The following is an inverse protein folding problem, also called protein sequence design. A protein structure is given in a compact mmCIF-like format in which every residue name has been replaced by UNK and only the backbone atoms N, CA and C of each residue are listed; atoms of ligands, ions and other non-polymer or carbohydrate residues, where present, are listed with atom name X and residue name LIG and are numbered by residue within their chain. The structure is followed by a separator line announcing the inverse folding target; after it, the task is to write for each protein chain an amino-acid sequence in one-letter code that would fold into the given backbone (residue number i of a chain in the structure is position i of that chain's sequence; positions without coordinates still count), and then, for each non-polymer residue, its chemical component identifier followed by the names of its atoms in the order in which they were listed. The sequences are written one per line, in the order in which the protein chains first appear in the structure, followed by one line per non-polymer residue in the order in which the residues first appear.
data_IF_245800641922
#
_entry.id   IF_245800641922
#
_cell.length_a   1.000
_cell.length_b   1.000
_cell.length_c   1.000
_cell.angle_alpha   90.00
_cell.angle_beta   90.00
_cell.angle_gamma   90.00
#
_symmetry.space_group_name_H-M   'P 1'
#
loop_
_entity.id
_entity.type
_entity.pdbx_description
1 polymer ?
#
# COMPACT_ATOMS: atom_id res chain seq x y z
N UNK A 1 -20.03 -12.35 14.32
CA UNK A 1 -19.95 -13.07 12.42
C UNK A 1 -20.01 -14.43 12.39
N UNK A 2 -19.83 -15.55 12.82
CA UNK A 2 -19.54 -16.95 13.04
C UNK A 2 -18.26 -17.18 12.37
N UNK A 3 -16.62 -16.46 12.52
CA UNK A 3 -15.27 -16.90 11.97
C UNK A 3 -14.70 -17.01 13.20
N UNK A 4 -15.10 -16.61 14.55
CA UNK A 4 -14.33 -16.19 15.77
C UNK A 4 -14.10 -17.73 16.35
N UNK A 5 -14.48 -18.60 16.17
CA UNK A 5 -14.17 -19.58 16.72
C UNK A 5 -13.21 -20.65 16.00
N UNK A 6 -12.98 -19.99 14.77
CA UNK A 6 -12.24 -20.63 14.04
C UNK A 6 -10.71 -19.89 13.75
N UNK A 7 -11.03 -18.98 14.35
CA UNK A 7 -9.91 -17.99 13.40
C UNK A 7 -9.11 -17.50 15.07
N UNK A 8 -7.93 -18.08 15.68
CA UNK A 8 -7.41 -17.85 16.87
C UNK A 8 -6.76 -17.11 16.60
N UNK A 9 -6.02 -15.80 17.42
CA UNK A 9 -4.73 -15.07 17.08
C UNK A 9 -3.59 -16.82 17.05
N UNK A 10 -3.32 -17.16 18.20
CA UNK A 10 -2.69 -18.33 18.27
C UNK A 10 -2.08 -18.58 16.61
N UNK A 11 -3.48 -18.85 15.90
CA UNK A 11 -3.30 -19.55 14.58
C UNK A 11 -2.49 -18.56 13.47
N UNK A 12 -2.62 -17.28 13.70
CA UNK A 12 -2.64 -16.19 12.57
C UNK A 12 -0.72 -15.96 12.63
N UNK A 13 0.30 -17.06 12.83
CA UNK A 13 1.31 -17.12 12.28
C UNK A 13 1.44 -18.28 11.57
N UNK A 14 0.73 -19.60 11.40
CA UNK A 14 0.35 -20.83 10.95
C UNK A 14 -0.46 -20.78 10.03
N UNK A 15 -1.21 -19.66 9.49
CA UNK A 15 -2.08 -19.60 8.35
C UNK A 15 -1.68 -20.24 7.42
N UNK A 16 -2.46 -21.09 6.47
CA UNK A 16 -2.25 -21.73 5.14
C UNK A 16 -3.29 -21.14 4.56
N UNK A 17 -2.65 -20.77 2.73
CA UNK A 17 -3.81 -21.21 2.01
C UNK A 17 -5.19 -22.29 2.26
N UNK A 18 -4.54 -23.58 2.19
CA UNK A 18 -5.76 -24.57 2.45
C UNK A 18 -6.67 -24.19 3.89
N UNK A 19 -5.65 -23.42 4.90
CA UNK A 19 -6.46 -23.57 6.18
C UNK A 19 -7.56 -22.27 6.05
N UNK A 20 -7.18 -21.26 5.19
CA UNK A 20 -8.06 -19.99 5.13
C UNK A 20 -9.17 -20.43 3.86
N UNK A 21 -9.00 -21.23 3.00
CA UNK A 21 -9.93 -21.71 2.11
C UNK A 21 -10.78 -22.42 2.70
N UNK A 22 -10.49 -23.23 3.46
CA UNK A 22 -11.56 -24.30 4.16
C UNK A 22 -12.08 -23.56 5.74
N UNK A 23 -12.12 -22.56 5.46
CA UNK A 23 -12.97 -21.76 7.12
C UNK A 23 -14.02 -21.54 6.55
N UNK A 24 -15.44 -22.20 7.08
CA UNK A 24 -16.58 -22.36 6.82
C UNK A 24 -17.30 -21.35 8.04
N UNK A 25 -18.45 -19.96 7.75
CA UNK A 25 -19.04 -19.43 8.68
C UNK A 25 -19.63 -20.21 9.26
N UNK A 26 -19.92 -19.90 10.64
CA UNK A 26 -21.08 -21.03 11.96
C UNK A 26 -22.43 -20.02 11.77
N UNK A 27 -23.00 -20.55 11.11
CA UNK A 27 -24.56 -19.39 11.26
C UNK A 27 -25.04 -19.60 12.79
N UNK A 28 -24.43 -18.43 13.11
CA UNK A 28 -25.72 -17.92 14.35
C UNK A 28 -27.22 -17.56 13.66
N UNK A 29 -28.11 -18.39 14.36
CA UNK A 29 -29.72 -17.17 14.40
C UNK A 29 -30.06 -16.69 15.51
N UNK A 30 -30.05 -15.57 15.20
CA UNK A 30 -30.89 -14.99 16.64
C UNK A 30 -32.14 -14.87 16.48
N UNK A 31 -32.15 -15.17 17.97
CA UNK A 31 -33.02 -16.02 18.63
C UNK A 31 -33.02 -17.20 19.33
N UNK A 32 -31.91 -18.12 18.63
CA UNK A 32 -31.67 -19.13 19.07
C UNK A 32 -31.43 -19.22 20.51
N UNK A 33 -32.36 -20.51 21.43
CA UNK A 33 -32.47 -20.63 22.71
C UNK A 33 -30.88 -21.29 22.86
N UNK A 34 -30.51 -21.23 24.30
CA UNK A 34 -29.20 -21.81 24.25
C UNK A 34 -29.21 -22.39 25.70
N UNK A 35 -28.29 -23.17 25.61
CA UNK A 35 -28.43 -24.34 26.61
C UNK A 35 -27.28 -24.13 27.49
N UNK A 36 -27.59 -24.77 28.93
CA UNK A 36 -26.20 -24.40 30.13
C UNK A 36 -25.08 -24.60 29.29
N UNK A 37 -23.81 -23.47 29.83
CA UNK A 37 -22.48 -23.67 29.22
C UNK A 37 -22.29 -23.78 27.81
N UNK A 38 -23.47 -23.37 27.07
CA UNK A 38 -23.16 -22.19 25.62
C UNK A 38 -22.87 -20.82 25.89
N UNK A 39 -21.76 -20.40 25.03
CA UNK A 39 -21.13 -18.92 24.72
C UNK A 39 -22.90 -18.08 24.17
N UNK A 40 -23.18 -17.26 25.17
CA UNK A 40 -23.78 -16.00 24.58
C UNK A 40 -23.30 -14.85 24.16
N UNK A 41 -21.77 -13.90 24.70
CA UNK A 41 -21.24 -13.53 23.77
C UNK A 41 -20.27 -13.64 23.84
N UNK A 42 -19.25 -12.53 23.18
CA UNK A 42 -17.55 -12.68 23.04
C UNK A 42 -17.55 -11.03 23.67
N UNK A 43 -16.66 -10.89 24.15
CA UNK A 43 -15.51 -9.21 24.46
C UNK A 43 -14.67 -9.64 24.03
N UNK A 44 -14.20 -8.74 22.58
CA UNK A 44 -13.50 -8.52 21.99
C UNK A 44 -12.65 -7.08 22.19
N UNK A 45 -11.30 -7.65 22.70
CA UNK A 45 -10.19 -6.45 22.99
C UNK A 45 -9.82 -6.04 21.35
N UNK A 46 -10.15 -4.35 20.81
CA UNK A 46 -10.19 -4.28 19.26
C UNK A 46 -8.75 -3.47 19.14
N UNK A 47 -7.74 -3.44 20.38
CA UNK A 47 -6.37 -2.16 20.28
C UNK A 47 -5.75 -2.69 19.60
N UNK A 48 -5.63 -3.98 19.13
CA UNK A 48 -4.61 -4.83 18.16
C UNK A 48 -5.94 -5.60 16.91
N UNK A 49 -5.59 -5.92 15.93
CA UNK A 49 -6.08 -6.80 14.66
C UNK A 49 -5.28 -7.45 14.00
N UNK A 50 -5.31 -8.57 13.01
CA UNK A 50 -4.97 -9.08 12.45
C UNK A 50 -5.42 -9.35 10.80
N UNK A 51 -5.02 -9.04 10.02
CA UNK A 51 -5.70 -9.29 8.35
C UNK A 51 -4.81 -10.47 8.37
N UNK A 52 -5.68 -11.72 7.82
CA UNK A 52 -5.14 -12.79 6.26
C UNK A 52 -5.46 -12.79 4.98
N UNK A 53 -5.21 -12.38 4.28
CA UNK A 53 -4.75 -12.50 2.99
C UNK A 53 -4.70 -13.28 1.76
N UNK A 54 -4.53 -14.15 0.97
CA UNK A 54 -4.39 -14.85 0.05
C UNK A 54 -3.86 -14.24 -0.95
N UNK A 55 -2.53 -14.08 -1.74
CA UNK A 55 -2.12 -13.43 -2.35
C UNK A 55 -1.20 -14.45 -3.48
N UNK A 56 -0.86 -14.62 -4.92
CA UNK A 56 -0.60 -15.17 -5.48
C UNK A 56 1.12 -15.33 -4.86
N UNK A 57 1.70 -16.45 -5.48
CA UNK A 57 3.35 -16.73 -4.70
C UNK A 57 4.02 -15.58 -5.74
N UNK A 58 4.04 -15.13 -6.72
CA UNK A 58 4.58 -14.43 -7.64
C UNK A 58 4.19 -12.27 -7.06
N UNK A 59 3.21 -12.52 -6.12
CA UNK A 59 3.16 -11.06 -5.45
C UNK A 59 3.65 -11.18 -4.24
N UNK A 60 3.79 -12.66 -3.63
CA UNK A 60 4.31 -12.95 -2.04
C UNK A 60 6.21 -12.18 -1.99
N UNK A 61 6.45 -12.49 -3.57
CA UNK A 61 8.23 -12.12 -3.68
C UNK A 61 8.51 -10.55 -3.12
N UNK A 62 7.29 -9.52 -2.82
CA UNK A 62 7.25 -7.95 -2.41
C UNK A 62 7.42 -8.13 -1.54
N UNK A 63 6.98 -9.50 -0.07
CA UNK A 63 7.01 -9.03 0.87
C UNK A 63 7.55 -9.62 1.75
N UNK A 64 7.61 -9.15 3.04
CA UNK A 64 9.18 -9.49 3.66
C UNK A 64 8.39 -9.86 4.81
N UNK A 65 8.82 -10.66 6.29
CA UNK A 65 7.85 -10.68 7.48
C UNK A 65 8.35 -9.48 8.52
N UNK A 66 8.29 -8.60 9.26
CA UNK A 66 8.70 -7.48 9.90
C UNK A 66 8.66 -6.32 8.91
N UNK A 67 8.17 -6.44 7.82
CA UNK A 67 7.93 -4.89 6.67
C UNK A 67 6.71 -4.41 7.43
N UNK A 68 6.93 -3.00 7.43
CA UNK A 68 5.98 -2.01 7.43
C UNK A 68 4.82 -1.83 5.98
N UNK A 69 3.87 -1.94 6.12
CA UNK A 69 3.10 -2.06 4.70
C UNK A 69 1.81 -1.19 5.21
N UNK A 70 1.24 -1.02 3.59
CA UNK A 70 -0.18 -0.20 3.94
C UNK A 70 -1.34 -1.19 3.38
N UNK A 71 -2.39 -1.22 4.07
CA UNK A 71 -3.86 -1.88 4.09
C UNK A 71 -4.86 -0.75 3.32
N UNK A 72 -5.56 -1.12 2.42
CA UNK A 72 -6.47 0.00 2.03
C UNK A 72 -7.72 -1.31 2.04
N UNK A 73 -8.63 -1.05 2.77
CA UNK A 73 -9.78 -1.98 2.57
C UNK A 73 -11.57 -1.29 1.99
N UNK A 74 -11.06 -2.24 1.03
CA UNK A 74 -12.64 -1.36 -0.17
C UNK A 74 -14.28 -1.32 0.64
N UNK A 75 -14.41 -2.15 1.19
CA UNK A 75 -15.48 -2.64 2.33
C UNK A 75 -15.88 -1.93 3.97
N UNK A 76 -14.62 -1.20 4.43
CA UNK A 76 -14.69 -0.83 5.90
C UNK A 76 -14.48 0.63 5.68
N UNK A 77 -12.83 1.17 5.51
CA UNK A 77 -13.16 3.01 5.24
C UNK A 77 -12.18 2.80 3.76
N UNK A 78 -12.35 4.13 3.17
CA UNK A 78 -11.57 4.34 2.03
C UNK A 78 -10.19 4.80 2.33
N UNK A 79 -9.85 5.01 4.22
CA UNK A 79 -8.92 5.17 4.73
C UNK A 79 -7.51 3.94 4.26
N UNK A 80 -6.43 4.45 4.21
CA UNK A 80 -5.20 3.56 4.12
C UNK A 80 -4.82 3.20 5.28
N UNK A 81 -4.62 1.98 5.86
CA UNK A 81 -4.05 1.89 7.43
C UNK A 81 -2.73 0.93 7.54
N UNK A 82 -1.99 1.51 8.10
CA UNK A 82 -0.31 0.81 8.54
C UNK A 82 -0.48 -0.39 9.20
N UNK A 83 0.12 -1.50 9.02
CA UNK A 83 0.32 -2.44 9.36
C UNK A 83 1.96 -3.27 9.26
N UNK A 84 1.70 -4.54 9.95
CA UNK A 84 3.17 -5.25 10.11
C UNK A 84 3.32 -6.71 9.42
N UNK A 85 3.61 -7.19 8.54
CA UNK A 85 3.73 -8.50 7.96
C UNK A 85 4.24 -9.34 9.55
N UNK A 86 3.82 -9.90 9.67
CA UNK A 86 3.88 -10.83 10.53
C UNK A 86 4.35 -12.70 10.57
N UNK A 87 3.55 -12.79 9.13
CA UNK A 87 3.70 -14.26 8.72
C UNK A 87 3.63 -14.12 7.07
N UNK A 88 4.48 -15.07 6.59
CA UNK A 88 4.30 -15.47 5.40
C UNK A 88 4.24 -16.81 4.99
N UNK A 89 3.34 -17.44 4.42
CA UNK A 89 2.94 -19.03 4.65
C UNK A 89 4.08 -19.90 3.49
N UNK A 90 4.31 -21.12 2.86
CA UNK A 90 4.79 -21.54 2.26
C UNK A 90 3.41 -21.57 1.26
N UNK A 91 3.93 -21.73 -0.12
CA UNK A 91 3.12 -21.74 -0.93
C UNK A 91 2.18 -22.97 -1.31
N UNK A 92 0.85 -23.02 -1.30
CA UNK A 92 0.29 -24.00 -1.57
C UNK A 92 -1.21 -23.90 -2.62
N UNK A 93 -1.04 -24.96 -3.76
CA UNK A 93 -1.81 -24.51 -5.02
C UNK A 93 -1.60 -22.92 -5.51
N UNK A 94 -0.30 -22.59 -6.03
CA UNK A 94 0.05 -21.13 -6.27
C UNK A 94 -0.02 -19.99 -5.40
N UNK A 95 -0.64 -19.95 -4.43
CA UNK A 95 -1.00 -19.05 -3.44
C UNK A 95 -0.78 -19.60 -2.12
N UNK A 96 0.45 -18.06 -1.28
CA UNK A 96 0.41 -17.89 -0.05
C UNK A 96 -0.45 -17.10 0.61
N UNK A 97 -0.73 -17.41 1.71
CA UNK A 97 -1.25 -16.93 3.08
C UNK A 97 -0.15 -15.46 3.84
N UNK A 98 -0.87 -14.63 3.54
CA UNK A 98 0.34 -13.54 4.26
C UNK A 98 -0.43 -12.93 5.38
N UNK A 99 -0.17 -12.88 6.56
CA UNK A 99 -0.68 -12.38 7.98
C UNK A 99 0.21 -11.10 8.27
N UNK A 100 -1.05 -10.27 8.51
CA UNK A 100 -0.66 -8.42 9.23
C UNK A 100 -1.47 -8.25 10.54
N UNK A 101 -0.41 -7.56 10.96
CA UNK A 101 -0.49 -7.43 12.00
C UNK A 101 -0.69 -5.43 12.34
N UNK A 102 -1.70 -5.23 12.93
CA UNK A 102 -2.03 -3.38 13.35
C UNK A 102 -2.65 -3.46 14.58
N UNK A 103 -1.85 -1.82 14.68
CA UNK A 103 -2.68 -1.64 16.50
C UNK A 103 -3.72 -0.22 16.03
N UNK A 104 -3.84 0.20 14.26
CA UNK A 104 -4.54 1.23 13.80
C UNK A 104 -6.28 0.98 14.08
N UNK A 105 -6.56 1.78 15.05
CA UNK A 105 -8.60 1.80 14.91
C UNK A 105 -8.78 1.96 13.40
N UNK A 106 -9.64 0.50 13.05
CA UNK A 106 -10.59 0.80 12.22
C UNK A 106 -12.17 0.99 12.38
N UNK A 107 -13.14 1.77 12.42
CA UNK A 107 -14.54 1.58 12.43
C UNK A 107 -15.03 0.65 11.93
N UNK A 108 -15.76 0.16 12.18
CA UNK A 108 -16.73 -1.21 12.19
C UNK A 108 -15.94 -2.74 11.86
N UNK A 109 -14.54 -2.57 12.60
CA UNK A 109 -13.86 -3.78 11.60
C UNK A 109 -13.90 -5.22 12.87
N UNK A 110 -14.49 -5.14 13.42
CA UNK A 110 -15.21 -5.94 14.57
C UNK A 110 -16.32 -6.89 14.11
N UNK A 111 -17.08 -5.89 12.75
CA UNK A 111 -18.87 -6.42 12.36
C UNK A 111 -17.95 -7.05 11.16
N UNK A 112 -17.21 -6.95 10.82
CA UNK A 112 -17.00 -7.96 9.55
C UNK A 112 -15.62 -8.64 9.39
N UNK A 113 -15.66 -10.07 9.10
CA UNK A 113 -14.73 -10.59 9.09
C UNK A 113 -13.89 -11.30 8.04
N UNK A 114 -14.71 -11.16 7.43
CA UNK A 114 -14.33 -11.14 5.34
C UNK A 114 -14.30 -9.76 4.76
N UNK A 115 -12.96 -9.19 4.67
CA UNK A 115 -13.38 -8.16 3.76
C UNK A 115 -12.40 -8.09 2.57
N UNK A 116 -12.62 -7.18 1.60
CA UNK A 116 -11.63 -7.05 0.33
C UNK A 116 -10.46 -6.27 0.77
N UNK A 117 -9.35 -6.73 0.21
CA UNK A 117 -7.80 -4.97 0.73
C UNK A 117 -7.05 -5.56 -0.16
N UNK A 118 -6.51 -4.30 -0.28
CA UNK A 118 -4.99 -3.66 -1.58
C UNK A 118 -4.12 -4.01 -0.46
N UNK A 119 -2.58 -4.57 -0.68
CA UNK A 119 -1.57 -4.31 -0.03
C UNK A 119 -0.43 -3.98 -0.51
N UNK A 120 -0.48 -2.84 -0.04
CA UNK A 120 1.24 -2.11 -0.51
C UNK A 120 2.29 -1.75 0.20
N UNK A 121 3.30 -2.55 -0.16
CA UNK A 121 4.48 -2.39 0.25
C UNK A 121 5.42 -1.12 0.22
N UNK A 122 5.06 -0.21 -0.75
CA UNK A 122 5.56 1.17 -0.30
C UNK A 122 4.56 2.17 -0.90
N UNK A 123 4.78 3.22 -0.23
CA UNK A 123 3.84 4.34 -0.50
C UNK A 123 4.75 5.36 0.13
N UNK A 124 4.92 6.21 -1.24
CA UNK A 124 5.92 7.51 -1.58
C UNK A 124 4.83 8.59 -1.81
N UNK A 125 5.23 9.46 -1.10
CA UNK A 125 4.28 11.05 -1.26
C UNK A 125 5.02 11.91 -1.99
N UNK A 126 4.75 12.32 -3.29
CA UNK A 126 5.37 12.97 -4.02
C UNK A 126 4.44 13.78 -5.38
N UNK A 127 5.05 14.17 -6.38
CA UNK A 127 4.51 14.71 -7.35
C UNK A 127 5.04 13.12 -8.57
N UNK A 128 3.81 13.09 -9.05
CA UNK A 128 4.28 11.78 -10.57
C UNK A 128 4.17 12.35 -11.90
N UNK A 129 5.26 12.10 -12.04
CA UNK A 129 5.72 12.33 -13.46
C UNK A 129 6.09 11.14 -14.52
N UNK A 130 5.98 11.34 -15.87
CA UNK A 130 6.15 10.11 -16.97
C UNK A 130 7.83 10.01 -16.20
N UNK A 131 8.39 8.79 -16.61
CA UNK A 131 9.52 8.35 -15.96
C UNK A 131 10.90 8.78 -17.44
N UNK A 132 10.20 9.27 -18.55
CA UNK A 132 10.83 9.67 -19.55
C UNK A 132 10.96 11.21 -19.50
N UNK A 133 10.73 11.67 -18.52
CA UNK A 133 10.76 13.03 -18.43
C UNK A 133 12.03 13.36 -17.52
N UNK A 134 12.40 12.15 -16.80
CA UNK A 134 13.62 12.20 -15.82
C UNK A 134 15.34 12.39 -16.61
N UNK A 135 15.66 12.98 -16.00
CA UNK A 135 17.38 13.15 -16.79
C UNK A 135 18.64 12.89 -15.27
N UNK A 136 19.83 12.92 -15.87
CA UNK A 136 20.61 13.29 -14.92
C UNK A 136 21.73 14.13 -15.71
N UNK A 137 21.69 15.03 -14.75
CA UNK A 137 22.86 15.79 -15.49
C UNK A 137 23.90 16.39 -14.03
N UNK A 138 25.16 16.28 -14.55
CA UNK A 138 26.30 16.86 -13.56
C UNK A 138 25.65 15.43 -12.71
N UNK A 139 25.56 14.38 -12.51
CA UNK A 139 25.00 13.55 -11.57
C UNK A 139 23.83 13.59 -10.62
N UNK A 140 22.82 14.65 -11.01
CA UNK A 140 22.02 14.95 -10.34
C UNK A 140 21.19 14.60 -10.92
N UNK A 141 19.75 14.14 -10.09
CA UNK A 141 18.47 13.74 -10.91
C UNK A 141 17.75 14.96 -11.11
N UNK A 142 16.92 14.94 -12.22
CA UNK A 142 15.93 15.91 -12.34
C UNK A 142 14.90 15.60 -13.04
N UNK A 143 14.00 17.20 -13.59
CA UNK A 143 13.40 17.32 -14.97
C UNK A 143 13.88 18.61 -15.40
N UNK A 144 13.47 18.50 -16.74
CA UNK A 144 13.16 20.25 -17.09
C UNK A 144 11.73 21.06 -17.20
N UNK A 145 11.40 21.70 -16.85
CA UNK A 145 10.26 22.28 -16.69
C UNK A 145 10.44 23.12 -17.45
N UNK A 146 8.89 24.44 -18.30
CA UNK A 146 8.99 24.78 -18.87
C UNK A 146 8.72 26.51 -18.00
N UNK A 147 9.56 27.63 -17.78
CA UNK A 147 9.31 28.43 -17.24
C UNK A 147 9.42 29.76 -18.01
N UNK A 148 8.35 31.07 -18.32
CA UNK A 148 8.64 31.64 -20.00
C UNK A 148 9.18 31.33 -20.94
N UNK A 149 8.82 30.64 -21.25
CA UNK A 149 8.92 29.97 -22.69
C UNK A 149 10.37 29.06 -22.94
N UNK A 150 11.02 29.49 -21.38
CA UNK A 150 12.67 28.69 -21.66
C UNK A 150 12.54 26.99 -20.69
N UNK A 151 12.93 26.16 -21.37
CA UNK A 151 13.74 25.05 -19.94
C UNK A 151 14.94 25.45 -19.39
N UNK A 152 14.05 24.91 -18.27
CA UNK A 152 14.71 24.92 -16.98
C UNK A 152 15.24 24.11 -16.17
N UNK A 153 16.39 23.31 -15.69
CA UNK A 153 16.85 21.83 -15.63
C UNK A 153 16.80 22.29 -13.63
N UNK A 154 15.12 21.47 -13.54
CA UNK A 154 15.35 21.05 -11.48
C UNK A 154 15.95 20.07 -11.16
N UNK A 155 16.37 20.39 -10.15
CA UNK A 155 16.70 18.98 -9.51
C UNK A 155 15.67 18.32 -8.62
N UNK A 156 15.29 16.89 -8.55
CA UNK A 156 14.58 16.28 -7.71
C UNK A 156 15.31 15.39 -7.06
N UNK A 157 14.75 14.80 -6.10
CA UNK A 157 14.92 13.38 -5.11
C UNK A 157 13.80 12.17 -5.85
N UNK A 158 14.22 11.67 -6.97
CA UNK A 158 13.56 9.90 -6.73
C UNK A 158 13.26 9.08 -5.67
N UNK A 159 11.86 9.24 -5.64
CA UNK A 159 11.57 8.57 -4.38
C UNK A 159 11.27 7.00 -5.32
N UNK A 160 10.59 7.05 -6.32
CA UNK A 160 10.03 5.44 -6.88
C UNK A 160 10.30 5.61 -8.40
N UNK A 161 10.41 5.17 -9.32
CA UNK A 161 10.47 4.62 -10.62
C UNK A 161 9.81 3.12 -10.71
N UNK A 162 8.88 3.36 -12.06
CA UNK A 162 8.87 2.35 -13.13
C UNK A 162 8.82 2.16 -14.34
N UNK A 163 8.55 1.87 -15.17
CA UNK A 163 8.57 1.77 -16.63
C UNK A 163 7.83 2.98 -17.45
N UNK A 164 6.46 3.59 -16.44
CA UNK A 164 5.84 4.62 -16.97
C UNK A 164 5.83 5.57 -16.17
N UNK A 165 6.23 5.48 -15.15
CA UNK A 165 6.05 6.75 -14.01
C UNK A 165 7.03 6.84 -12.83
N UNK A 166 7.30 8.01 -12.49
CA UNK A 166 8.09 8.11 -11.41
C UNK A 166 7.29 8.88 -10.43
N UNK A 167 7.92 8.68 -8.70
CA UNK A 167 7.54 9.75 -7.96
C UNK A 167 8.35 10.33 -7.40
N UNK A 168 8.70 11.91 -7.57
CA UNK A 168 10.00 12.45 -7.61
C UNK A 168 9.30 14.05 -5.86
N UNK A 169 10.39 14.20 -5.52
CA UNK A 169 9.87 14.85 -4.44
C UNK A 169 10.94 16.11 -4.78
N UNK A 170 10.11 17.85 -4.31
CA UNK A 170 11.17 18.76 -5.15
C UNK A 170 12.24 18.42 -3.53
N UNK A 171 13.82 19.21 -4.21
CA UNK A 171 14.93 19.80 -3.44
C UNK A 171 14.68 20.85 -2.80
N UNK A 172 14.30 21.07 -1.58
CA UNK A 172 14.26 22.55 -0.92
C UNK A 172 15.52 23.50 -1.37
N UNK A 173 14.96 24.22 -2.46
CA UNK A 173 16.12 25.36 -2.96
C UNK A 173 15.19 26.57 -2.69
N UNK A 174 16.53 26.97 -2.05
CA UNK A 174 15.97 29.03 -2.31
C UNK A 174 15.29 30.12 -3.36
N UNK A 175 16.00 28.99 -4.41
CA UNK A 175 15.69 29.85 -5.61
C UNK A 175 14.59 29.45 -6.19
N UNK A 176 13.65 30.13 -6.55
CA UNK A 176 12.46 29.93 -7.40
C UNK A 176 12.74 28.60 -8.84
N UNK A 177 14.20 29.37 -9.42
CA UNK A 177 14.09 28.86 -10.34
C UNK A 177 14.09 27.17 -10.53
N UNK A 178 15.08 27.01 -9.23
CA UNK A 178 15.75 25.86 -8.95
C UNK A 178 14.22 24.55 -7.95
N UNK A 179 12.94 25.13 -7.80
CA UNK A 179 12.27 24.72 -6.65
C UNK A 179 11.02 24.09 -8.22
N UNK A 180 10.67 22.84 -8.04
CA UNK A 180 9.71 22.07 -8.65
C UNK A 180 8.22 22.29 -8.12
N UNK A 181 7.44 22.69 -8.33
CA UNK A 181 5.74 23.13 -7.92
C UNK A 181 4.85 22.60 -8.69
N UNK A 182 3.62 21.86 -8.26
CA UNK A 182 2.58 21.71 -8.80
C UNK A 182 2.33 22.36 -9.64
N UNK A 183 1.68 21.62 -10.91
CA UNK A 183 1.58 22.34 -12.02
C UNK A 183 2.74 22.99 -13.54
N UNK A 184 3.59 22.65 -12.32
CA UNK A 184 4.65 23.31 -13.69
C UNK A 184 4.80 22.28 -14.74
N UNK A 185 4.82 23.03 -15.89
CA UNK A 185 4.57 22.39 -17.00
C UNK A 185 6.22 21.27 -17.52
N UNK A 186 6.37 20.43 -17.46
CA UNK A 186 7.40 19.19 -17.43
C UNK A 186 7.33 18.73 -18.87
N UNK A 187 8.85 18.94 -19.56
CA UNK A 187 8.72 18.24 -20.73
C UNK A 187 8.99 16.82 -20.76
N UNK A 188 8.22 16.04 -21.65
CA UNK A 188 8.82 14.94 -21.33
C UNK A 188 9.56 14.27 -22.11
N UNK A 189 9.77 14.63 -23.39
CA UNK A 189 10.79 14.75 -24.25
C UNK A 189 11.63 15.13 -24.75
N UNK A 190 12.91 15.55 -23.75
CA UNK A 190 13.93 16.05 -23.44
C UNK A 190 15.21 15.52 -24.68
N UNK A 191 14.74 15.30 -25.82
CA UNK A 191 15.92 15.20 -26.90
C UNK A 191 16.34 15.91 -27.26
N UNK A 192 17.66 16.73 -27.00
CA UNK A 192 18.41 18.11 -27.33
C UNK A 192 17.78 19.18 -26.52
N UNK A 193 17.12 18.84 -25.40
CA UNK A 193 16.85 19.91 -24.39
C UNK A 193 18.09 20.42 -23.68
N UNK A 194 18.49 21.53 -23.48
CA UNK A 194 19.91 22.11 -22.42
C UNK A 194 18.72 23.07 -22.00
N UNK A 195 19.47 23.60 -20.96
CA UNK A 195 19.03 24.44 -19.58
C UNK A 195 19.45 25.59 -20.37
N UNK A 196 18.36 26.70 -20.29
CA UNK A 196 18.22 28.01 -21.21
C UNK A 196 17.72 27.70 -22.10
N UNK A 197 16.95 26.59 -22.82
CA UNK A 197 17.10 26.86 -24.34
C UNK A 197 15.56 26.96 -24.84
N UNK A 198 15.21 27.84 -25.57
CA UNK A 198 13.51 28.40 -25.66
C UNK A 198 13.04 27.28 -26.20
N UNK A 199 12.22 26.91 -25.47
CA UNK A 199 10.71 25.91 -26.09
C UNK A 199 9.54 26.89 -26.60
N UNK A 200 9.12 26.42 -27.73
CA UNK A 200 8.19 27.02 -28.43
C UNK A 200 6.92 26.09 -28.55
N UNK A 201 5.84 26.51 -27.82
CA UNK A 201 4.62 25.93 -27.80
C UNK A 201 4.11 25.76 -29.11
#
# INVERSE_FOLDING_TARGET
DGYEDVLGIEMMGDATPRYINGISKNNVTVGTTVTNGENVCKIIDNYEWYFVGLISEKEAENFKVDQSISIKFYDLSDSMVSGTVKAISKPEDGKVAITVYSTRYIDSIYTTSKVSAELLTESSEGIKVPSSSLRVIDGQQGVYVVRLGVARFVPVELLYNNKEWAIIKPVISTSYEEHLEVYDEIIINTKGIEDGKVVRQ
#
